data_IF_838735461707
#
_entry.id   IF_838735461707
#
_cell.length_a   1.000
_cell.length_b   1.000
_cell.length_c   1.000
_cell.angle_alpha   90.00
_cell.angle_beta   90.00
_cell.angle_gamma   90.00
#
_symmetry.space_group_name_H-M   'P 1'
#
loop_
_entity.id
_entity.type
_entity.pdbx_description
1 polymer ?
#
# COMPACT_ATOMS: atom_id res chain seq x y z
N UNK A 1 2.52 27.27 -35.28
CA UNK A 1 2.30 25.84 -35.06
C UNK A 1 2.13 25.92 -33.64
N UNK A 2 1.54 26.90 -32.55
CA UNK A 2 1.58 27.17 -31.63
C UNK A 2 0.80 26.41 -30.41
N UNK A 3 -0.35 26.38 -31.15
CA UNK A 3 -1.49 25.95 -30.52
C UNK A 3 -1.90 24.52 -30.22
N UNK A 4 -1.15 23.60 -30.86
CA UNK A 4 -1.07 21.99 -30.78
C UNK A 4 -0.40 21.74 -29.03
N UNK A 5 1.10 22.80 -28.86
CA UNK A 5 1.97 22.71 -28.51
C UNK A 5 0.82 22.47 -26.42
N UNK A 6 0.30 23.95 -26.59
CA UNK A 6 -0.40 24.32 -25.67
C UNK A 6 -1.80 23.40 -24.99
N UNK A 7 -2.23 22.93 -26.11
CA UNK A 7 -3.16 21.27 -25.47
C UNK A 7 -2.64 20.44 -24.87
N UNK A 8 -1.53 20.40 -24.84
CA UNK A 8 -0.78 19.18 -24.21
C UNK A 8 -0.43 19.35 -22.99
N UNK A 9 -0.53 20.36 -22.22
CA UNK A 9 0.05 20.72 -21.10
C UNK A 9 -1.72 21.11 -19.98
N UNK A 10 -2.29 20.83 -20.76
CA UNK A 10 -3.83 20.50 -20.02
C UNK A 10 -4.38 19.32 -19.72
N UNK A 11 -3.85 18.23 -20.57
CA UNK A 11 -4.32 17.21 -20.57
C UNK A 11 -3.21 16.09 -19.61
N UNK A 12 -4.57 15.70 -18.45
CA UNK A 12 -3.66 15.37 -17.45
C UNK A 12 -3.95 13.73 -18.16
N UNK A 13 -3.10 13.23 -18.41
CA UNK A 13 -3.19 11.82 -18.97
C UNK A 13 -3.13 10.34 -17.48
N UNK A 14 -2.67 10.98 -16.55
CA UNK A 14 -2.61 10.37 -15.68
C UNK A 14 -4.12 10.20 -14.89
N UNK A 15 -4.73 11.46 -15.00
CA UNK A 15 -6.31 11.29 -14.57
C UNK A 15 -6.71 11.16 -15.13
N UNK A 16 -7.44 10.27 -16.35
CA UNK A 16 -8.16 9.96 -16.90
C UNK A 16 -9.63 9.02 -16.23
N UNK A 17 -10.58 9.02 -16.53
CA UNK A 17 -11.51 7.96 -15.88
C UNK A 17 -11.31 6.35 -15.47
N UNK A 18 -10.56 6.23 -16.94
CA UNK A 18 -10.11 4.65 -16.86
C UNK A 18 -9.05 4.38 -16.15
N UNK A 19 -8.43 5.05 -15.87
CA UNK A 19 -6.97 5.60 -14.38
C UNK A 19 -7.79 5.42 -13.54
N UNK A 20 -8.43 5.97 -13.19
CA UNK A 20 -9.67 6.40 -11.94
C UNK A 20 -10.15 4.87 -11.45
N UNK A 21 -10.56 4.32 -12.23
CA UNK A 21 -11.59 3.05 -12.47
C UNK A 21 -10.56 1.97 -11.89
N UNK A 22 -9.32 1.85 -12.71
CA UNK A 22 -8.06 1.02 -12.26
C UNK A 22 -7.54 1.36 -10.70
N UNK A 23 -7.17 2.21 -10.46
CA UNK A 23 -6.87 2.65 -8.79
C UNK A 23 -7.88 2.05 -8.08
N UNK A 24 -9.24 2.36 -8.42
CA UNK A 24 -9.91 1.86 -7.48
C UNK A 24 -10.33 0.66 -7.32
N UNK A 25 -10.04 0.09 -8.51
CA UNK A 25 -9.85 -1.99 -8.59
C UNK A 25 -8.56 -2.01 -7.40
N UNK A 26 -7.58 -1.21 -7.80
CA UNK A 26 -6.42 -2.19 -7.02
C UNK A 26 -6.27 -1.38 -5.37
N UNK A 27 -7.36 -0.14 -5.22
CA UNK A 27 -7.57 -0.28 -4.02
C UNK A 27 -8.31 -0.95 -3.08
N UNK A 28 -9.63 -1.29 -4.19
CA UNK A 28 -10.17 -2.35 -3.28
C UNK A 28 -9.89 -3.89 -3.04
N UNK A 29 -8.57 -4.19 -4.03
CA UNK A 29 -8.05 -5.56 -3.84
C UNK A 29 -7.45 -5.61 -2.52
N UNK A 30 -6.43 -4.58 -2.49
CA UNK A 30 -5.85 -4.06 -1.36
C UNK A 30 -6.66 -4.03 0.07
N UNK A 31 -7.97 -3.63 -0.04
CA UNK A 31 -8.34 -3.57 1.20
C UNK A 31 -9.10 -4.93 1.31
N UNK A 32 -9.13 -5.63 0.65
CA UNK A 32 -10.24 -7.46 0.73
C UNK A 32 -8.91 -7.84 1.39
N UNK A 33 -7.27 -8.06 0.68
CA UNK A 33 -6.17 -8.34 1.32
C UNK A 33 -5.81 -8.16 2.56
N UNK A 34 -5.94 -6.76 3.40
CA UNK A 34 -5.67 -6.32 4.33
C UNK A 34 -6.77 -6.60 5.26
N UNK A 35 -8.01 -7.37 4.98
CA UNK A 35 -9.39 -7.96 5.85
C UNK A 35 -8.78 -9.08 6.07
N UNK A 36 -7.99 -9.64 5.32
CA UNK A 36 -7.70 -11.37 5.32
C UNK A 36 -6.64 -11.30 6.28
N UNK A 37 -6.03 -10.35 6.80
CA UNK A 37 -4.53 -10.44 7.34
C UNK A 37 -4.79 -10.78 9.32
N UNK A 38 -4.72 -11.27 9.79
CA UNK A 38 -4.59 -11.70 10.38
C UNK A 38 -3.97 -10.07 11.65
N UNK A 39 -5.39 -10.17 12.94
CA UNK A 39 -5.39 -8.73 13.93
C UNK A 39 -3.99 -8.39 14.06
N UNK A 40 -3.16 -9.07 14.00
CA UNK A 40 -1.68 -8.25 14.95
C UNK A 40 -1.15 -8.04 13.45
N UNK A 41 -1.03 -9.10 12.51
CA UNK A 41 -0.35 -8.48 11.11
C UNK A 41 -0.71 -7.33 10.63
N UNK A 42 -2.35 -7.32 10.77
CA UNK A 42 -3.16 -6.12 10.20
C UNK A 42 -2.36 -5.15 11.01
N UNK A 43 -2.29 -4.92 12.75
CA UNK A 43 -2.25 -3.73 13.61
C UNK A 43 -0.77 -3.75 13.53
N UNK A 44 0.18 -4.10 12.62
CA UNK A 44 1.42 -3.74 12.58
C UNK A 44 1.60 -3.01 11.50
N UNK A 45 0.93 -3.34 10.33
CA UNK A 45 0.64 -2.71 8.93
C UNK A 45 0.06 -1.41 8.71
N UNK A 46 -1.07 -1.41 10.00
CA UNK A 46 -1.35 0.08 10.35
C UNK A 46 -0.62 1.14 11.67
N UNK A 47 -0.32 0.34 12.43
CA UNK A 47 1.34 1.62 13.12
C UNK A 47 2.01 2.00 12.12
N UNK A 48 2.68 0.86 11.47
CA UNK A 48 3.96 1.61 10.24
C UNK A 48 3.58 2.50 9.58
N UNK A 49 2.49 2.60 8.63
CA UNK A 49 1.98 2.50 7.22
C UNK A 49 0.99 4.03 7.87
N UNK A 50 -0.11 3.66 8.47
CA UNK A 50 -1.23 4.73 8.65
C UNK A 50 -0.97 5.96 10.05
N UNK A 51 -0.32 5.30 11.12
CA UNK A 51 -0.19 6.04 12.41
C UNK A 51 1.68 6.21 12.00
N UNK A 52 2.33 6.31 11.14
CA UNK A 52 3.77 6.77 10.53
C UNK A 52 4.60 6.19 11.58
N UNK A 53 4.56 5.06 12.42
CA UNK A 53 5.32 4.90 13.56
C UNK A 53 6.19 4.01 13.08
N UNK A 54 7.88 4.22 13.37
CA UNK A 54 8.75 3.12 13.71
C UNK A 54 8.92 2.22 13.80
N UNK A 55 9.33 1.45 13.55
CA UNK A 55 9.84 -0.15 13.89
C UNK A 55 10.69 -0.47 15.25
N UNK A 56 11.08 0.48 15.72
CA UNK A 56 11.70 0.74 17.04
C UNK A 56 10.85 0.87 17.71
N UNK A 57 9.99 2.24 17.67
CA UNK A 57 8.86 2.25 18.47
C UNK A 57 7.82 1.83 18.57
N UNK A 58 7.29 1.04 17.63
CA UNK A 58 6.72 -0.38 17.58
C UNK A 58 7.26 -1.36 18.58
N UNK A 59 8.08 -1.90 18.05
CA UNK A 59 9.20 -3.05 19.23
C UNK A 59 9.30 -2.76 20.50
N UNK A 60 9.64 -1.12 20.92
CA UNK A 60 9.73 -0.76 22.44
C UNK A 60 8.36 -0.79 22.71
N UNK A 61 7.45 -0.59 22.23
CA UNK A 61 5.90 -0.84 22.90
C UNK A 61 5.31 -2.44 23.06
N UNK A 62 6.02 -3.17 22.16
CA UNK A 62 5.29 -4.39 22.58
C UNK A 62 6.71 -5.40 23.11
N UNK A 63 7.55 -4.65 23.42
CA UNK A 63 8.82 -5.13 24.37
C UNK A 63 9.79 -6.19 23.55
N UNK A 64 9.31 -6.20 22.75
CA UNK A 64 10.54 -7.02 21.66
C UNK A 64 11.88 -6.71 20.83
N UNK A 65 12.48 -7.14 20.09
CA UNK A 65 13.51 -6.45 19.42
C UNK A 65 13.16 -5.72 18.14
N UNK A 66 13.65 -4.68 17.71
CA UNK A 66 13.86 -4.03 16.26
C UNK A 66 12.96 -5.40 15.09
N UNK A 67 14.35 -6.21 15.27
CA UNK A 67 14.72 -7.31 14.35
C UNK A 67 13.19 -7.87 13.87
N UNK A 68 12.87 -8.71 15.13
CA UNK A 68 11.91 -9.11 15.44
C UNK A 68 10.25 -8.17 14.79
N UNK A 69 10.37 -7.38 15.13
CA UNK A 69 9.10 -6.65 14.03
C UNK A 69 9.63 -6.57 12.55
N UNK A 70 11.08 -6.00 12.02
CA UNK A 70 11.18 -6.13 10.77
C UNK A 70 11.43 -7.56 9.93
N UNK A 71 11.58 -8.83 10.51
CA UNK A 71 11.17 -10.03 9.87
C UNK A 71 10.14 -10.04 9.90
N UNK A 72 8.88 -9.71 10.59
CA UNK A 72 7.37 -9.83 10.61
C UNK A 72 6.93 -8.93 9.53
N UNK A 73 7.76 -7.69 9.68
CA UNK A 73 6.58 -7.05 8.33
C UNK A 73 7.10 -7.44 6.76
N UNK A 74 8.43 -7.58 6.84
CA UNK A 74 9.04 -8.77 5.69
C UNK A 74 7.99 -9.61 4.67
N UNK A 75 7.29 -10.59 5.99
CA UNK A 75 6.65 -11.39 5.89
C UNK A 75 5.60 -11.26 5.40
N UNK A 76 4.94 -9.95 6.36
CA UNK A 76 3.23 -9.78 6.18
C UNK A 76 3.36 -8.91 4.51
N UNK A 77 4.49 -8.15 4.18
CA UNK A 77 4.34 -7.63 3.25
C UNK A 77 4.53 -8.23 1.79
N UNK A 78 5.50 -9.61 1.93
CA UNK A 78 4.91 -10.78 1.00
C UNK A 78 4.17 -11.55 1.02
N UNK A 79 3.41 -11.72 1.60
CA UNK A 79 2.02 -12.20 1.61
C UNK A 79 1.02 -11.19 0.56
N UNK A 80 0.87 -9.70 1.17
CA UNK A 80 0.08 -8.66 0.66
C UNK A 80 0.46 -8.85 -0.80
N UNK A 81 1.64 -8.65 -1.20
CA UNK A 81 2.43 -9.00 -3.15
C UNK A 81 1.59 -10.30 -3.49
N UNK A 82 1.97 -10.84 -2.97
CA UNK A 82 1.75 -12.44 -3.66
C UNK A 82 0.23 -12.28 -3.87
N UNK A 83 -0.57 -11.92 -2.64
CA UNK A 83 -2.21 -12.04 -2.80
C UNK A 83 -2.38 -10.95 -4.49
N UNK A 84 -1.87 -9.93 -4.16
CA UNK A 84 -2.20 -9.00 -5.76
C UNK A 84 -1.88 -9.15 -6.75
N UNK A 85 -0.76 -10.23 -6.95
CA UNK A 85 0.06 -10.45 -8.42
C UNK A 85 -1.34 -12.00 -8.56
N UNK A 86 -1.27 -12.30 -7.54
CA UNK A 86 -2.73 -13.76 -7.71
C UNK A 86 -4.00 -12.76 -8.21
N UNK A 87 -4.24 -11.86 -7.70
CA UNK A 87 -5.75 -11.45 -8.45
C UNK A 87 -5.61 -10.42 -9.64
N UNK A 88 -4.20 -10.49 -10.35
CA UNK A 88 -4.15 -10.33 -11.73
C UNK A 88 -4.23 -8.86 -11.86
N UNK A 89 -3.73 -8.11 -10.40
CA UNK A 89 -3.84 -6.16 -10.43
C UNK A 89 -2.09 -6.33 -10.99
#
# INVERSE_FOLDING_TARGET
>A
NDGYERFHEFIDYDNTPENQAIEEMVRQSLRNILDLLPPKDYELIYELYFKNRSEKEYAQMLGVSQQAIHVRKKRILKKIKNNLDEQGC
#
